data_IF_691773150130
#
_entry.id   IF_691773150130
#
_cell.length_a   1.000
_cell.length_b   1.000
_cell.length_c   1.000
_cell.angle_alpha   90.00
_cell.angle_beta   90.00
_cell.angle_gamma   90.00
#
_symmetry.space_group_name_H-M   'P 1'
#
loop_
_entity.id
_entity.type
_entity.pdbx_description
1 polymer ?
#
# COMPACT_ATOMS: atom_id res chain seq x y z
N UNK A 1 2.72 -5.01 -26.55
CA UNK A 1 2.35 -5.91 -25.71
C UNK A 1 1.63 -5.87 -24.28
N UNK A 2 0.58 -6.45 -24.67
CA UNK A 2 -0.17 -6.02 -23.01
C UNK A 2 0.13 -7.12 -22.11
N UNK A 3 1.25 -6.46 -21.24
CA UNK A 3 1.65 -7.37 -19.73
C UNK A 3 0.55 -7.29 -18.72
N UNK A 4 -0.99 -8.17 -18.97
CA UNK A 4 -1.33 -8.89 -18.43
C UNK A 4 -0.67 -9.56 -17.14
N UNK A 5 -0.10 -8.66 -16.47
CA UNK A 5 0.40 -9.55 -14.95
C UNK A 5 -0.35 -9.80 -14.15
N UNK A 6 -1.29 -10.79 -13.41
CA UNK A 6 -2.22 -11.11 -12.80
C UNK A 6 -1.40 -10.65 -11.49
N UNK A 7 -2.52 -9.59 -10.50
CA UNK A 7 -2.11 -9.13 -9.10
C UNK A 7 -1.38 -9.76 -8.93
N UNK A 8 -0.24 -9.80 -8.42
CA UNK A 8 0.56 -10.16 -7.20
C UNK A 8 -0.70 -10.71 -5.75
N UNK A 9 -0.50 -11.75 -5.45
CA UNK A 9 -0.94 -12.17 -4.33
C UNK A 9 -0.71 -12.49 -3.69
N UNK A 10 -1.07 -12.22 -2.12
CA UNK A 10 -0.80 -11.75 -1.10
C UNK A 10 -1.57 -12.68 0.19
N UNK A 11 -0.72 -13.37 1.08
CA UNK A 11 -1.52 -13.71 2.05
C UNK A 11 -0.78 -13.29 3.33
N UNK A 12 -1.45 -12.43 4.23
CA UNK A 12 -1.30 -12.53 5.80
C UNK A 12 -2.36 -12.92 6.63
N UNK A 13 -1.86 -13.69 7.66
CA UNK A 13 -3.02 -13.92 8.52
C UNK A 13 -3.45 -13.13 9.43
N UNK A 14 -4.45 -12.33 9.40
CA UNK A 14 -5.41 -11.22 10.51
C UNK A 14 -3.97 -9.89 10.30
N UNK A 15 -4.39 -9.05 9.76
CA UNK A 15 -4.30 -7.69 10.22
C UNK A 15 -5.64 -7.29 10.19
N UNK A 16 -6.30 -6.82 11.16
CA UNK A 16 -7.38 -5.66 10.88
C UNK A 16 -6.85 -4.01 10.64
N UNK A 17 -8.14 -3.96 9.42
CA UNK A 17 -7.33 -3.05 8.23
C UNK A 17 -7.15 -1.58 9.02
N UNK A 18 -6.25 -1.10 9.31
CA UNK A 18 -5.90 0.61 8.83
C UNK A 18 -4.92 0.49 8.73
N UNK A 19 -4.17 0.30 7.46
CA UNK A 19 -3.23 0.69 6.45
C UNK A 19 -3.35 2.00 6.01
N UNK A 20 -2.68 3.24 6.86
CA UNK A 20 -2.44 4.28 6.23
C UNK A 20 -0.95 4.67 6.10
N UNK A 21 -0.89 5.43 4.68
CA UNK A 21 0.34 6.27 4.86
C UNK A 21 0.38 7.61 5.12
N UNK A 22 1.37 8.03 5.32
CA UNK A 22 1.44 10.06 5.56
C UNK A 22 2.53 10.43 5.34
N UNK A 23 2.59 11.60 5.73
CA UNK A 23 4.04 12.64 5.16
C UNK A 23 3.97 12.90 3.06
N UNK A 24 4.52 13.80 3.04
CA UNK A 24 4.55 14.27 1.77
C UNK A 24 4.59 13.35 0.76
N UNK A 25 5.96 12.32 0.83
CA UNK A 25 6.59 12.00 -0.24
C UNK A 25 5.91 10.60 -0.25
N UNK A 26 5.51 9.86 0.78
CA UNK A 26 4.71 8.77 0.97
C UNK A 26 3.40 8.48 0.31
N UNK A 27 2.20 9.79 0.38
CA UNK A 27 1.23 9.59 0.19
C UNK A 27 1.07 10.04 -1.40
N UNK A 28 2.10 10.99 -1.59
CA UNK A 28 2.45 11.22 -3.20
C UNK A 28 2.54 9.95 -4.24
N UNK A 29 3.72 9.08 -4.02
CA UNK A 29 3.51 7.52 -3.81
C UNK A 29 2.39 6.71 -4.29
N UNK A 30 1.83 6.74 -3.09
CA UNK A 30 0.69 5.82 -2.89
C UNK A 30 -0.88 6.68 -3.74
N UNK A 31 -0.72 7.58 -3.77
CA UNK A 31 -1.47 7.90 -4.67
C UNK A 31 -1.53 8.27 -5.99
N UNK A 32 0.02 8.01 -6.98
CA UNK A 32 0.64 8.18 -7.95
C UNK A 32 -0.02 6.55 -8.05
N UNK A 33 0.37 5.25 -7.24
CA UNK A 33 0.13 3.82 -7.53
C UNK A 33 -1.26 3.76 -7.55
N UNK A 34 -2.32 4.67 -7.26
CA UNK A 34 -3.29 4.29 -7.44
C UNK A 34 -4.53 3.44 -5.90
N UNK A 35 -3.49 3.57 -4.96
CA UNK A 35 -3.89 2.49 -4.03
C UNK A 35 -4.62 3.33 -2.88
N UNK A 36 -4.87 4.61 -3.12
CA UNK A 36 -5.50 5.69 -2.34
C UNK A 36 -7.03 5.59 -1.98
N UNK A 37 -7.70 5.38 -0.82
CA UNK A 37 -9.03 5.60 -0.67
C UNK A 37 -9.74 6.94 -0.43
N UNK A 38 -8.90 7.33 0.80
CA UNK A 38 -9.08 8.62 1.11
C UNK A 38 -7.90 9.33 2.10
N UNK A 39 -8.21 10.49 1.82
CA UNK A 39 -6.76 11.30 1.76
C UNK A 39 -7.22 12.37 2.87
N UNK A 40 -6.76 12.46 4.28
CA UNK A 40 -6.84 13.28 5.00
C UNK A 40 -5.74 14.28 5.13
N UNK A 41 -6.10 16.16 5.26
CA UNK A 41 -5.27 17.11 5.32
C UNK A 41 -4.92 17.56 6.48
N UNK A 42 -4.35 18.64 6.76
CA UNK A 42 -4.58 19.43 8.45
C UNK A 42 -5.28 20.56 7.57
N UNK A 43 -6.26 20.90 8.53
CA UNK A 43 -7.29 22.01 8.45
C UNK A 43 -6.63 23.22 7.95
N UNK A 44 -5.60 23.86 8.89
CA UNK A 44 -4.83 24.65 8.68
C UNK A 44 -3.61 25.00 7.61
N UNK A 45 -3.12 23.74 6.99
CA UNK A 45 -2.23 23.69 6.03
C UNK A 45 -2.20 24.27 4.52
N UNK A 46 -1.28 25.10 4.32
CA UNK A 46 -1.57 25.83 3.36
C UNK A 46 0.12 25.76 2.20
N UNK A 47 0.39 25.60 1.34
CA UNK A 47 1.26 25.95 0.79
C UNK A 47 1.63 24.56 -0.78
N UNK A 48 2.57 24.91 -1.78
CA UNK A 48 2.85 24.29 -3.01
C UNK A 48 2.56 22.74 -2.59
N UNK A 49 3.06 21.89 -1.46
CA UNK A 49 2.20 20.90 -1.30
C UNK A 49 0.97 19.95 -1.26
N UNK A 50 0.15 21.26 -0.53
CA UNK A 50 -1.07 21.00 -0.73
C UNK A 50 -1.82 21.27 -1.97
N UNK A 51 -1.52 22.17 -2.78
CA UNK A 51 -2.03 22.06 -4.30
C UNK A 51 -1.64 20.81 -5.15
N UNK A 52 -0.29 20.86 -5.09
CA UNK A 52 -0.01 19.57 -5.77
C UNK A 52 -1.08 17.96 -5.41
N UNK A 53 -1.09 17.77 -3.71
CA UNK A 53 -1.64 16.52 -3.50
C UNK A 53 -2.62 16.58 -3.63
N UNK A 54 -3.40 17.66 -3.61
CA UNK A 54 -4.81 18.17 -4.00
C UNK A 54 -5.55 17.87 -5.34
N UNK A 55 -4.51 17.84 -6.29
CA UNK A 55 -4.61 17.97 -7.85
C UNK A 55 -4.53 16.31 -8.07
N UNK A 56 -3.65 15.94 -7.45
CA UNK A 56 -3.30 14.48 -7.78
C UNK A 56 -4.06 13.52 -6.96
N UNK A 57 -4.70 13.59 -5.64
CA UNK A 57 -6.20 13.26 -5.18
C UNK A 57 -6.94 13.87 -6.22
N UNK A 58 -7.50 14.42 -7.07
CA UNK A 58 -8.64 15.04 -7.60
C UNK A 58 -8.64 13.80 -9.10
N UNK A 59 -7.38 13.88 -9.64
CA UNK A 59 -7.23 12.99 -10.64
C UNK A 59 -7.30 11.33 -10.58
N UNK A 60 -6.79 11.23 -9.56
CA UNK A 60 -7.11 9.56 -8.86
C UNK A 60 -8.60 9.35 -8.19
N UNK A 61 -9.51 10.30 -8.04
CA UNK A 61 -10.76 10.42 -7.49
C UNK A 61 -10.52 9.95 -6.45
N UNK A 62 -10.07 10.34 -5.92
CA UNK A 62 -9.75 9.92 -3.93
C UNK A 62 -10.05 11.35 -3.02
N UNK A 63 -11.09 10.41 -2.45
CA UNK A 63 -12.32 11.89 -1.59
C UNK A 63 -10.89 12.48 -0.61
N UNK A 64 -11.17 14.00 -0.55
CA UNK A 64 -10.33 14.51 0.53
C UNK A 64 -11.24 15.19 1.69
N UNK A 65 -10.81 14.75 3.05
CA UNK A 65 -11.33 15.39 4.75
C UNK A 65 -10.39 16.25 4.97
N UNK A 66 -10.60 17.32 4.85
CA UNK A 66 -10.30 18.34 5.77
C UNK A 66 -10.44 18.16 7.70
N UNK A 67 -9.24 18.36 7.99
CA UNK A 67 -9.11 17.02 9.69
C UNK A 67 -8.38 17.97 10.37
N UNK A 68 -8.31 18.27 11.38
CA UNK A 68 -7.54 18.58 13.00
C UNK A 68 -6.13 18.02 12.66
N UNK A 69 -5.32 19.00 13.72
CA UNK A 69 -3.78 18.11 13.61
C UNK A 69 -4.22 17.52 14.64
N UNK A 70 -4.97 16.86 15.74
CA UNK A 70 -4.66 16.61 17.14
C UNK A 70 -5.34 15.23 16.11
N UNK A 71 -6.84 15.00 15.87
CA UNK A 71 -6.70 13.55 15.23
C UNK A 71 -5.66 13.52 13.42
N UNK A 72 -5.04 13.68 13.34
CA UNK A 72 -3.90 13.14 12.01
C UNK A 72 -3.08 12.78 13.08
N UNK A 73 -2.24 13.14 14.25
CA UNK A 73 -1.58 12.62 15.07
C UNK A 73 -2.19 11.54 15.66
N UNK A 74 -3.41 11.43 15.89
CA UNK A 74 -4.21 9.96 16.93
C UNK A 74 -4.45 8.86 15.99
N UNK A 75 -4.27 9.03 14.60
CA UNK A 75 -4.18 8.41 13.26
C UNK A 75 -2.98 7.60 13.22
N UNK A 76 -2.08 8.51 12.77
CA UNK A 76 -0.39 8.22 12.66
C UNK A 76 0.22 7.89 14.34
N UNK A 77 -0.71 7.24 15.75
CA UNK A 77 -0.03 7.17 16.42
C UNK A 77 0.99 7.80 17.33
N UNK A 78 1.62 9.53 16.44
CA UNK A 78 2.15 9.88 17.15
C UNK A 78 3.20 10.68 16.24
N UNK A 79 3.30 9.60 14.66
CA UNK A 79 4.32 10.06 14.13
C UNK A 79 4.09 11.61 13.30
N UNK A 80 5.26 11.60 12.26
CA UNK A 80 5.32 12.93 11.50
C UNK A 80 4.91 12.85 10.50
N UNK A 81 3.78 13.11 10.10
CA UNK A 81 2.65 13.18 9.17
C UNK A 81 2.78 14.36 8.22
N UNK A 82 3.32 15.71 8.69
CA UNK A 82 3.82 16.85 7.40
C UNK A 82 2.16 17.38 7.48
N UNK A 83 0.95 17.10 7.87
CA UNK A 83 -0.41 17.57 7.57
C UNK A 83 -0.58 16.58 6.44
N UNK A 84 -0.55 15.35 6.42
CA UNK A 84 -0.85 14.70 4.68
C UNK A 84 -0.95 13.02 5.51
N UNK A 85 -2.16 12.04 5.30
CA UNK A 85 -2.31 10.90 5.85
C UNK A 85 -3.16 10.39 4.91
N UNK A 86 -2.81 9.44 4.47
CA UNK A 86 -3.47 8.18 3.16
C UNK A 86 -4.19 7.42 3.40
N UNK A 87 -5.38 6.65 3.74
CA UNK A 87 -6.08 5.69 4.03
C UNK A 87 -6.16 4.82 3.06
N UNK A 88 -4.98 4.04 1.84
CA UNK A 88 -4.77 3.09 1.54
C UNK A 88 -5.88 2.15 1.08
N UNK A 89 -6.06 1.17 0.28
CA UNK A 89 -7.16 0.17 -0.03
C UNK A 89 -6.26 -0.77 0.52
N UNK A 90 -6.60 -1.57 1.73
CA UNK A 90 -6.36 -2.68 2.17
C UNK A 90 -5.51 -3.73 1.18
N UNK A 91 -4.47 -4.08 1.03
CA UNK A 91 -4.13 -4.94 0.18
C UNK A 91 -4.83 -6.31 0.48
N UNK A 92 -5.41 -6.89 -0.65
CA UNK A 92 -6.35 -7.71 -0.28
C UNK A 92 -5.31 -9.11 -0.32
N UNK A 93 -5.48 -9.40 0.95
CA UNK A 93 -4.76 -10.49 0.99
C UNK A 93 -5.71 -11.84 0.66
N UNK A 94 -4.98 -12.67 -0.19
CA UNK A 94 -5.40 -13.80 -0.48
C UNK A 94 -5.42 -15.00 0.39
N UNK A 95 -6.28 -15.93 0.45
CA UNK A 95 -6.24 -16.67 0.96
C UNK A 95 -4.89 -17.99 -0.11
N UNK A 96 -4.60 -18.33 1.16
CA UNK A 96 -3.30 -19.51 0.51
C UNK A 96 -3.91 -20.54 -0.07
N UNK A 97 -5.07 -21.21 0.22
CA UNK A 97 -6.08 -21.76 -0.61
C UNK A 97 -6.01 -21.87 -2.19
N UNK A 98 -6.61 -20.25 -2.89
CA UNK A 98 -6.83 -20.00 -3.68
C UNK A 98 -5.30 -19.28 -4.52
N UNK A 99 -4.22 -19.19 -3.66
CA UNK A 99 -2.93 -19.21 -4.12
C UNK A 99 -2.74 -19.86 -4.26
N UNK A 100 -2.32 -20.97 -3.65
CA UNK A 100 -2.12 -22.52 -4.77
C UNK A 100 -3.35 -23.43 -5.40
N UNK A 101 -4.54 -22.74 -5.49
CA UNK A 101 -5.13 -23.25 -6.72
C UNK A 101 -4.89 -22.37 -8.16
N UNK A 102 -4.75 -21.16 -7.61
CA UNK A 102 -4.59 -20.30 -8.57
C UNK A 102 -2.62 -20.60 -9.69
N UNK A 103 -2.03 -20.90 -8.94
CA UNK A 103 -0.54 -21.23 -9.34
C UNK A 103 -0.49 -22.73 -9.56
N UNK A 104 -1.43 -23.41 -9.91
CA UNK A 104 -1.51 -25.22 -9.64
C UNK A 104 -1.63 -25.37 -11.77
N UNK A 105 -1.83 -24.18 -11.65
CA UNK A 105 -2.06 -24.36 -13.42
C UNK A 105 -0.94 -23.36 -14.03
N UNK A 106 -0.05 -23.21 -13.41
CA UNK A 106 0.73 -23.02 -14.15
C UNK A 106 1.97 -24.03 -14.25
N UNK A 107 2.67 -23.51 -15.36
CA UNK A 107 3.82 -24.46 -15.87
C UNK A 107 5.17 -24.64 -15.04
N UNK A 108 5.56 -23.68 -14.57
CA UNK A 108 6.48 -23.85 -13.35
C UNK A 108 6.47 -22.67 -12.23
N UNK A 109 5.45 -22.66 -11.43
CA UNK A 109 5.22 -21.96 -10.52
C UNK A 109 6.47 -21.93 -9.38
N UNK A 110 6.32 -20.63 -9.33
CA UNK A 110 7.71 -20.59 -8.22
C UNK A 110 7.09 -19.55 -6.90
N UNK A 111 6.73 -19.74 -5.78
CA UNK A 111 6.10 -19.50 -4.68
C UNK A 111 7.40 -19.06 -3.89
N UNK A 112 7.79 -17.87 -3.11
CA UNK A 112 8.22 -17.25 -1.90
C UNK A 112 7.72 -17.70 -0.88
N UNK A 113 8.17 -17.87 -0.35
CA UNK A 113 8.27 -17.57 1.79
C UNK A 113 8.95 -16.51 2.34
N UNK A 114 8.10 -15.58 2.82
CA UNK A 114 9.25 -14.95 3.83
C UNK A 114 8.80 -15.44 5.45
N UNK A 115 10.09 -16.20 5.80
CA UNK A 115 10.04 -15.89 7.52
C UNK A 115 10.95 -15.19 8.01
N UNK A 116 10.22 -14.68 9.27
CA UNK A 116 11.21 -13.61 9.99
C UNK A 116 11.84 -12.88 9.84
N UNK A 117 11.28 -12.08 8.78
CA UNK A 117 11.16 -10.65 8.24
C UNK A 117 10.80 -9.54 8.99
N UNK A 118 11.84 -8.61 9.82
CA UNK A 118 11.66 -7.60 10.90
C UNK A 118 11.98 -6.26 10.20
N UNK A 119 12.37 -5.75 8.76
CA UNK A 119 12.88 -5.06 8.43
C UNK A 119 11.90 -4.78 7.10
N UNK A 120 10.87 -3.27 7.29
CA UNK A 120 10.36 -3.39 6.22
C UNK A 120 10.94 -2.86 4.77
N UNK A 121 12.14 -2.55 4.98
CA UNK A 121 13.09 -2.31 3.62
C UNK A 121 13.06 -3.31 3.29
N UNK A 122 13.54 -4.51 3.89
CA UNK A 122 14.49 -5.58 3.04
C UNK A 122 13.09 -6.37 2.42
N UNK A 123 11.84 -6.20 3.16
CA UNK A 123 10.28 -6.24 2.68
C UNK A 123 10.14 -5.74 1.21
N UNK A 124 9.84 -4.68 1.09
CA UNK A 124 10.58 -3.63 -0.20
C UNK A 124 11.42 -4.39 -1.01
N UNK A 125 12.65 -4.42 -0.93
CA UNK A 125 13.11 -4.76 -2.03
C UNK A 125 13.28 -6.62 -2.60
N UNK A 126 13.05 -7.55 -1.89
CA UNK A 126 12.30 -8.53 -1.56
C UNK A 126 11.58 -8.81 -2.80
N UNK A 127 10.23 -7.79 -2.52
CA UNK A 127 9.05 -7.74 -3.46
C UNK A 127 9.20 -7.15 -4.98
N UNK A 128 9.92 -6.20 -4.82
CA UNK A 128 10.79 -5.85 -6.58
C UNK A 128 11.51 -7.03 -7.30
N UNK A 129 12.54 -7.42 -6.44
CA UNK A 129 12.96 -8.71 -6.64
C UNK A 129 12.20 -9.56 -7.53
N UNK A 130 10.84 -10.26 -6.47
CA UNK A 130 9.62 -11.07 -6.67
C UNK A 130 9.72 -11.09 -8.19
N UNK A 131 8.78 -9.72 -8.30
CA UNK A 131 8.54 -9.38 -9.11
C UNK A 131 9.26 -9.22 -11.14
N UNK A 132 10.35 -8.94 -10.31
CA UNK A 132 11.57 -9.06 -11.99
C UNK A 132 11.38 -10.34 -12.43
N UNK A 133 11.35 -10.88 -11.46
CA UNK A 133 11.43 -12.71 -11.34
C UNK A 133 10.61 -13.64 -11.85
N UNK A 134 9.17 -12.95 -11.66
CA UNK A 134 7.93 -13.65 -12.12
C UNK A 134 7.48 -14.54 -10.87
N UNK A 135 7.77 -14.24 -10.08
CA UNK A 135 7.33 -14.73 -8.59
C UNK A 135 5.69 -15.46 -8.60
N UNK A 136 5.04 -16.44 -8.59
CA UNK A 136 3.77 -16.31 -8.98
C UNK A 136 2.80 -16.43 -7.73
N UNK A 137 3.57 -16.13 -6.45
CA UNK A 137 3.00 -15.55 -5.11
C UNK A 137 4.23 -15.49 -3.86
N UNK A 138 3.48 -14.48 -3.06
CA UNK A 138 4.60 -14.24 -1.90
C UNK A 138 3.75 -14.67 -0.42
N UNK A 139 3.94 -15.49 0.54
CA UNK A 139 3.64 -16.14 1.63
C UNK A 139 4.31 -15.16 2.51
N UNK A 140 3.74 -14.39 3.19
CA UNK A 140 4.17 -13.98 4.57
C UNK A 140 3.29 -14.59 6.01
N UNK A 141 4.03 -15.05 6.51
CA UNK A 141 3.88 -15.90 7.93
C UNK A 141 3.28 -14.68 8.85
N UNK A 142 2.60 -14.64 9.65
CA UNK A 142 2.82 -13.17 10.98
C UNK A 142 3.49 -13.16 11.76
#
# INVERSE_FOLDING_TARGET
MNWHHPPFLWYTSSMENNDIVYGVHAVTEALQANTGNKLYIQEDLRGKNVDKIKALAAEKKVSISWTPKKTLQEMTEGAVHQGFVLRVAAFAYTDLAAILKQTAQEENPLLLILDGLTDPHNLGSILRTADATNVSGVIIPK
#
